data_IF_732242004859
#
_entry.id   IF_732242004859
#
_cell.length_a   1.000
_cell.length_b   1.000
_cell.length_c   1.000
_cell.angle_alpha   90.00
_cell.angle_beta   90.00
_cell.angle_gamma   90.00
#
_symmetry.space_group_name_H-M   'P 1'
#
loop_
_entity.id
_entity.type
_entity.pdbx_description
1 polymer ?
#
# COMPACT_ATOMS: atom_id res chain seq x y z
N UNK A 1 -11.20 19.67 4.98
CA UNK A 1 -11.73 18.49 5.09
C UNK A 1 -12.33 17.27 4.71
N UNK A 2 -11.98 17.44 3.90
CA UNK A 2 -12.79 16.13 2.80
C UNK A 2 -12.35 14.79 2.76
N UNK A 3 -11.22 14.97 2.52
CA UNK A 3 -10.25 13.34 2.15
C UNK A 3 -10.03 12.77 3.78
N UNK A 4 -10.15 12.99 5.04
CA UNK A 4 -10.05 12.44 6.01
C UNK A 4 -11.04 11.86 6.82
N UNK A 5 -12.76 12.57 6.28
CA UNK A 5 -13.76 12.10 6.55
C UNK A 5 -14.06 11.16 5.40
N UNK A 6 -14.19 11.18 4.02
CA UNK A 6 -14.02 9.79 3.33
C UNK A 6 -13.40 8.65 3.71
N UNK A 7 -11.97 8.44 3.82
CA UNK A 7 -11.57 7.84 4.61
C UNK A 7 -11.71 6.93 5.98
N UNK A 8 -12.24 8.16 6.49
CA UNK A 8 -12.84 7.44 8.14
C UNK A 8 -11.40 7.54 9.08
N UNK A 9 -10.60 8.31 8.83
CA UNK A 9 -9.34 8.75 9.61
C UNK A 9 -8.80 10.19 10.19
N UNK A 10 -8.39 10.71 11.36
CA UNK A 10 -8.47 11.66 11.30
C UNK A 10 -7.27 12.57 10.74
N UNK A 11 -7.87 13.72 10.47
CA UNK A 11 -6.56 14.77 9.65
C UNK A 11 -4.88 14.45 9.87
N UNK A 12 -4.55 14.13 11.50
CA UNK A 12 -3.28 14.10 11.71
C UNK A 12 -2.58 12.77 10.77
N UNK A 13 -3.69 11.47 10.56
CA UNK A 13 -3.23 10.42 10.29
C UNK A 13 -2.66 10.53 8.31
N UNK A 14 -3.53 11.51 7.92
CA UNK A 14 -2.99 12.01 6.44
C UNK A 14 -1.87 12.99 6.66
N UNK A 15 -1.98 13.54 7.36
CA UNK A 15 -0.58 14.67 7.58
C UNK A 15 0.75 13.52 7.98
N UNK A 16 0.62 12.47 8.51
CA UNK A 16 1.82 11.42 8.85
C UNK A 16 2.62 10.96 7.76
N UNK A 17 1.59 10.29 6.83
CA UNK A 17 1.56 10.22 5.60
C UNK A 17 2.14 11.00 4.91
N UNK A 18 1.88 12.20 4.55
CA UNK A 18 2.04 13.14 3.63
C UNK A 18 3.62 13.64 3.93
N UNK A 19 3.66 13.93 5.21
CA UNK A 19 4.96 14.87 5.60
C UNK A 19 6.33 13.14 6.05
N UNK A 20 5.77 12.17 5.55
CA UNK A 20 6.51 10.96 5.41
C UNK A 20 7.41 10.53 6.84
N UNK A 21 6.10 10.59 7.37
CA UNK A 21 6.09 10.78 9.63
C UNK A 21 5.97 9.02 9.59
N UNK A 22 5.17 8.34 8.17
CA UNK A 22 4.64 6.90 8.19
C UNK A 22 5.10 6.35 6.64
N UNK A 23 5.71 5.06 6.86
CA UNK A 23 5.21 4.38 5.35
C UNK A 23 6.78 5.09 4.11
N UNK A 24 7.64 5.70 4.71
CA UNK A 24 8.53 6.88 3.72
C UNK A 24 9.34 5.62 3.06
N UNK A 25 10.22 4.83 3.56
CA UNK A 25 11.27 3.28 3.27
C UNK A 25 10.00 2.60 2.67
N UNK A 26 8.89 2.23 2.87
CA UNK A 26 8.17 1.59 1.60
C UNK A 26 7.41 2.07 0.52
N UNK A 27 6.94 3.41 0.71
CA UNK A 27 6.52 4.04 -0.15
C UNK A 27 7.84 4.15 -1.36
N UNK A 28 8.90 4.85 -1.29
CA UNK A 28 10.40 4.48 -2.01
C UNK A 28 10.51 3.06 -2.66
N UNK A 29 10.18 1.79 -2.09
CA UNK A 29 10.08 0.65 -2.64
C UNK A 29 8.61 0.11 -3.51
N UNK A 30 7.90 0.61 -3.05
CA UNK A 30 6.72 0.30 -3.70
C UNK A 30 6.60 0.93 -5.27
N UNK A 31 6.88 2.33 -4.95
CA UNK A 31 6.43 3.27 -6.37
C UNK A 31 7.44 3.07 -7.25
N UNK A 32 8.68 2.30 -7.10
CA UNK A 32 9.37 1.91 -8.01
C UNK A 32 8.85 1.31 -8.86
N UNK A 33 7.98 0.32 -8.80
CA UNK A 33 7.34 -0.60 -9.65
C UNK A 33 5.69 0.51 -10.21
N UNK A 34 5.93 0.80 -11.98
CA UNK A 34 4.63 1.61 -12.27
C UNK A 34 3.68 1.01 -12.03
N UNK A 35 3.36 -0.61 -12.20
CA UNK A 35 2.11 -1.56 -12.46
C UNK A 35 1.82 -1.10 -11.20
N UNK A 36 2.05 -1.54 -10.02
CA UNK A 36 1.42 -0.80 -8.81
C UNK A 36 1.28 0.79 -8.37
N UNK A 37 1.92 1.75 -8.81
CA UNK A 37 1.69 2.98 -8.88
C UNK A 37 0.43 3.14 -9.77
N UNK A 38 -0.01 2.24 -10.78
CA UNK A 38 -1.16 2.63 -11.45
C UNK A 38 -2.61 2.00 -11.17
N UNK A 39 -2.06 0.50 -10.62
CA UNK A 39 -3.32 0.03 -9.65
C UNK A 39 -3.49 0.88 -8.54
N UNK A 40 -3.14 1.39 -7.71
CA UNK A 40 -2.91 2.18 -6.45
C UNK A 40 -3.53 3.69 -7.48
N UNK A 41 -3.19 4.14 -8.00
CA UNK A 41 -3.81 5.30 -9.11
C UNK A 41 -4.80 5.24 -9.42
N UNK A 42 -5.64 4.10 -10.55
CA UNK A 42 -6.86 3.72 -10.46
C UNK A 42 -7.80 3.36 -8.83
N UNK A 43 -6.84 2.75 -8.00
CA UNK A 43 -7.92 2.93 -6.69
C UNK A 43 -8.43 3.79 -6.20
N UNK A 44 -7.36 4.76 -6.16
CA UNK A 44 -7.65 6.23 -5.76
C UNK A 44 -8.37 7.33 -6.34
N UNK A 45 -8.78 7.00 -7.28
CA UNK A 45 -9.53 7.50 -8.81
C UNK A 45 -10.83 7.30 -8.11
N UNK A 46 -11.20 5.89 -8.40
CA UNK A 46 -12.39 5.37 -7.94
C UNK A 46 -12.55 5.40 -6.78
N UNK A 47 -11.97 6.09 -5.69
CA UNK A 47 -12.28 6.42 -4.30
C UNK A 47 -12.95 7.25 -4.58
N UNK A 48 -11.92 8.36 -4.93
CA UNK A 48 -12.48 10.25 -5.01
C UNK A 48 -13.57 10.72 -6.00
N UNK A 49 -13.78 9.69 -6.69
CA UNK A 49 -15.26 9.82 -7.50
C UNK A 49 -16.35 9.23 -6.99
N UNK A 50 -16.35 8.10 -6.56
CA UNK A 50 -17.72 7.53 -5.25
C UNK A 50 -17.78 6.60 -6.17
N UNK A 51 -17.11 6.05 -7.33
CA UNK A 51 -17.17 5.03 -8.40
C UNK A 51 -17.10 3.34 -8.15
N UNK A 52 -16.68 3.27 -7.10
CA UNK A 52 -15.95 1.96 -6.40
C UNK A 52 -16.54 1.74 -5.23
N UNK A 53 -17.85 0.20 -4.96
CA UNK A 53 -18.38 0.20 -3.77
C UNK A 53 -17.53 -0.61 -3.00
N UNK A 54 -17.51 -0.81 -1.80
CA UNK A 54 -16.92 -1.12 -0.64
C UNK A 54 -16.73 -2.39 -0.55
N UNK A 55 -17.32 -3.32 -1.52
CA UNK A 55 -16.97 -4.85 -1.38
C UNK A 55 -15.61 -4.74 -2.52
N UNK A 56 -15.71 -4.22 -3.60
CA UNK A 56 -14.60 -3.63 -4.64
C UNK A 56 -13.87 -2.84 -4.26
N UNK A 57 -13.59 -2.06 -3.24
CA UNK A 57 -12.16 -1.59 -2.98
C UNK A 57 -11.49 -2.38 -2.43
N UNK A 58 -12.32 -3.43 -1.30
CA UNK A 58 -11.89 -4.54 -0.69
C UNK A 58 -10.96 -5.59 -1.28
N UNK A 59 -11.64 -5.81 -2.78
CA UNK A 59 -11.14 -6.49 -3.85
C UNK A 59 -9.49 -5.77 -4.08
N UNK A 60 -10.00 -4.80 -4.93
CA UNK A 60 -9.04 -3.82 -5.58
C UNK A 60 -7.64 -4.02 -4.09
N UNK A 61 -7.72 -3.33 -3.36
CA UNK A 61 -7.20 -3.30 -2.73
C UNK A 61 -5.81 -4.54 -2.02
N UNK A 62 -6.95 -5.63 -1.89
CA UNK A 62 -6.58 -7.18 -2.21
C UNK A 62 -5.18 -7.49 -3.30
N UNK A 63 -5.65 -6.85 -4.35
CA UNK A 63 -5.06 -7.02 -5.72
C UNK A 63 -3.70 -6.25 -5.45
N UNK A 64 -3.66 -5.21 -5.30
CA UNK A 64 -2.32 -4.54 -4.85
C UNK A 64 -1.72 -4.94 -4.01
N UNK A 65 -2.15 -5.52 -2.99
CA UNK A 65 -1.24 -6.26 -1.32
C UNK A 65 -1.02 -7.16 -2.63
N UNK A 66 -1.49 -8.16 -3.00
CA UNK A 66 -1.10 -9.47 -3.65
C UNK A 66 0.39 -9.25 -4.30
N UNK A 67 -0.27 -8.21 -5.07
CA UNK A 67 1.33 -7.85 -6.27
C UNK A 67 2.16 -7.26 -5.72
N UNK A 68 2.04 -6.77 -4.63
CA UNK A 68 3.17 -5.92 -4.12
C UNK A 68 3.90 -7.31 -3.38
N UNK A 69 3.18 -8.19 -2.96
CA UNK A 69 3.78 -9.28 -2.31
C UNK A 69 4.41 -10.47 -3.32
N UNK A 70 3.93 -10.96 -4.50
CA UNK A 70 4.31 -11.21 -5.25
C UNK A 70 5.98 -11.42 -5.83
N UNK A 71 5.75 -9.65 -6.14
CA UNK A 71 6.96 -9.25 -6.32
C UNK A 71 8.14 -8.76 -5.45
N UNK A 72 7.80 -9.22 -4.25
CA UNK A 72 8.92 -9.25 -2.95
C UNK A 72 9.47 -7.54 -2.78
N UNK A 73 8.41 -6.62 -3.06
CA UNK A 73 9.09 -5.25 -3.09
C UNK A 73 9.35 -4.71 -1.82
N UNK A 74 8.97 -5.57 -0.54
CA UNK A 74 8.86 -5.17 0.28
C UNK A 74 9.87 -5.90 1.49
N UNK A 75 11.04 -7.15 0.91
CA UNK A 75 11.39 -8.08 1.56
C UNK A 75 12.52 -7.30 2.24
N UNK A 76 13.17 -6.47 1.84
CA UNK A 76 14.15 -5.50 2.79
C UNK A 76 13.91 -4.61 3.56
N UNK A 77 12.61 -4.04 3.60
CA UNK A 77 11.88 -3.44 5.07
C UNK A 77 11.31 -3.89 5.96
N UNK A 78 10.92 -5.25 5.78
CA UNK A 78 10.46 -6.48 6.63
C UNK A 78 11.13 -6.87 7.54
N UNK A 79 11.96 -6.62 7.72
CA UNK A 79 13.11 -7.31 8.99
C UNK A 79 12.54 -6.86 10.29
N UNK A 80 11.78 -5.88 10.17
CA UNK A 80 11.17 -5.25 11.82
C UNK A 80 10.00 -5.57 11.88
N UNK A 81 9.29 -6.55 10.67
CA UNK A 81 7.37 -6.27 11.38
C UNK A 81 7.17 -8.52 10.77
N UNK A 82 7.57 -9.29 12.08
CA UNK A 82 6.89 -10.58 11.66
C UNK A 82 4.89 -10.86 11.27
N UNK A 83 4.54 -10.14 11.00
CA UNK A 83 3.09 -10.30 10.85
C UNK A 83 2.15 -10.81 9.34
N UNK A 84 3.56 -11.30 8.33
CA UNK A 84 3.22 -11.75 7.11
C UNK A 84 4.21 -12.75 6.70
N UNK A 85 3.48 -13.92 7.13
CA UNK A 85 3.89 -15.34 6.59
C UNK A 85 4.58 -15.08 5.30
N UNK A 86 5.92 -15.51 5.21
CA UNK A 86 6.59 -16.23 4.35
C UNK A 86 6.37 -15.96 2.85
N UNK A 87 6.37 -14.87 1.90
CA UNK A 87 6.44 -14.44 0.98
C UNK A 87 8.56 -14.22 0.61
N UNK A 88 8.42 -13.56 1.34
CA UNK A 88 10.57 -13.26 1.70
C UNK A 88 11.38 -14.87 2.28
N UNK A 89 11.11 -16.15 1.64
CA UNK A 89 11.91 -17.04 2.04
C UNK A 89 13.49 -16.77 2.09
N UNK A 90 14.03 -17.04 3.45
CA UNK A 90 15.32 -17.33 3.25
C UNK A 90 15.91 -18.34 2.51
N UNK A 91 16.74 -18.22 2.25
CA UNK A 91 17.55 -18.84 1.68
C UNK A 91 18.75 -17.94 0.44
N UNK A 92 20.16 -18.05 1.89
CA UNK A 92 21.18 -16.97 1.50
C UNK A 92 22.09 -18.42 1.06
N UNK A 93 22.12 -18.66 -0.47
CA UNK A 93 23.16 -19.42 -0.91
C UNK A 93 23.49 -18.40 -2.00
N UNK A 94 24.57 -18.09 -2.63
CA UNK A 94 26.45 -18.63 -2.14
C UNK A 94 27.01 -17.42 -2.84
#
# INVERSE_FOLDING_TARGET
MVVAKMLGVTQATISHYLYSKRGKKYLEKVSSNEDIVQMVKKLADGVANGSVSDVELIARFCDVCSSIRSKRLLCDVQGELNVVGDACGLRKET
#
